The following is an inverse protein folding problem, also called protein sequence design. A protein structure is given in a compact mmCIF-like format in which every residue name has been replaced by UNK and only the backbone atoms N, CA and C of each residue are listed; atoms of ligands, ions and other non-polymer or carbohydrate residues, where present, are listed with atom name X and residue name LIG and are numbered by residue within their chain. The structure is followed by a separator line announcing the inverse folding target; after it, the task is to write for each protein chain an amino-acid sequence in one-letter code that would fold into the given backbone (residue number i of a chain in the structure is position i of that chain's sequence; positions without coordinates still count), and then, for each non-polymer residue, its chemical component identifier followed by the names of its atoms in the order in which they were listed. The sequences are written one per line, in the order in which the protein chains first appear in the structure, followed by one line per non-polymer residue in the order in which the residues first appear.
data_IF_436930049634
#
_entry.id   IF_436930049634
#
_cell.length_a   1.000
_cell.length_b   1.000
_cell.length_c   1.000
_cell.angle_alpha   90.00
_cell.angle_beta   90.00
_cell.angle_gamma   90.00
#
_symmetry.space_group_name_H-M   'P 1'
#
loop_
_entity.id
_entity.type
_entity.pdbx_description
1 polymer ?
#
# COMPACT_ATOMS: atom_id res chain seq x y z
N UNK A 1 -27.01 -13.40 8.66
CA UNK A 1 -25.48 -13.87 8.41
C UNK A 1 -24.92 -13.07 7.11
N UNK A 2 -24.53 -11.79 7.01
CA UNK A 2 -24.11 -11.28 6.34
C UNK A 2 -22.62 -10.43 7.03
N UNK A 3 -21.55 -11.54 6.33
CA UNK A 3 -19.89 -10.56 6.19
C UNK A 3 -19.74 -9.71 7.01
N UNK A 4 -18.61 -10.14 8.21
CA UNK A 4 -18.17 -9.15 8.72
C UNK A 4 -16.58 -9.02 8.06
N UNK A 5 -16.40 -8.73 7.21
CA UNK A 5 -14.92 -8.36 6.38
C UNK A 5 -14.82 -6.63 5.96
N UNK A 6 -15.61 -5.83 5.35
CA UNK A 6 -15.61 -4.97 5.06
C UNK A 6 -14.67 -3.95 5.60
N UNK A 7 -14.92 -3.60 7.04
CA UNK A 7 -14.24 -2.74 8.10
C UNK A 7 -12.73 -2.69 8.14
N UNK A 8 -12.30 -4.21 7.93
CA UNK A 8 -10.14 -4.29 7.86
C UNK A 8 -10.37 -3.95 6.55
N UNK A 9 -10.88 -4.32 5.48
CA UNK A 9 -10.05 -3.09 4.15
C UNK A 9 -10.03 -2.10 4.16
N UNK A 10 -10.61 -1.13 4.77
CA UNK A 10 -10.80 0.12 5.00
C UNK A 10 -9.65 0.72 5.67
N UNK A 11 -9.73 -0.03 6.47
CA UNK A 11 -8.20 0.11 7.82
C UNK A 11 -6.87 0.37 6.98
N UNK A 12 -7.06 -0.74 5.88
CA UNK A 12 -5.91 -0.74 5.13
C UNK A 12 -5.18 0.41 4.30
N UNK A 13 -6.17 0.72 3.71
CA UNK A 13 -6.20 1.93 2.83
C UNK A 13 -5.39 3.74 3.35
N UNK A 14 -5.03 3.66 4.77
CA UNK A 14 -4.50 4.71 5.50
C UNK A 14 -3.03 4.30 5.65
N UNK A 15 -2.44 5.67 4.66
CA UNK A 15 -1.06 5.16 4.80
C UNK A 15 -0.61 5.83 6.73
N UNK A 16 -1.43 6.11 7.52
CA UNK A 16 -0.91 6.23 8.67
C UNK A 16 -1.00 5.12 9.36
N UNK A 17 -1.63 4.10 9.12
CA UNK A 17 -2.28 3.57 9.91
C UNK A 17 -1.32 1.75 9.49
N UNK A 18 -0.18 2.18 9.73
CA UNK A 18 0.82 0.60 8.83
C UNK A 18 1.17 -0.46 9.98
N UNK A 19 0.59 -1.03 10.05
CA UNK A 19 0.61 -2.06 11.60
C UNK A 19 2.00 -2.57 11.21
N UNK A 20 2.74 -2.75 12.01
CA UNK A 20 4.17 -4.49 12.12
C UNK A 20 3.80 -5.09 12.35
N UNK A 21 4.19 -6.48 12.17
CA UNK A 21 3.97 -7.86 12.70
C UNK A 21 5.42 -7.67 13.35
N UNK A 22 5.18 -9.02 14.40
CA UNK A 22 6.49 -8.86 15.40
C UNK A 22 8.13 -9.47 13.92
N UNK A 23 9.13 -8.57 15.04
CA UNK A 23 10.28 -8.76 14.02
C UNK A 23 10.61 -8.12 12.70
N UNK A 24 9.24 -7.20 12.37
CA UNK A 24 9.19 -6.80 10.75
C UNK A 24 9.60 -5.37 10.82
N UNK A 25 10.66 -4.67 10.42
CA UNK A 25 10.98 -3.61 10.50
C UNK A 25 10.40 -2.46 10.42
N UNK A 26 10.04 -1.22 10.22
CA UNK A 26 9.40 -0.26 9.62
C UNK A 26 8.90 -0.22 8.25
N UNK A 27 10.57 0.22 7.72
CA UNK A 27 10.80 0.32 6.40
C UNK A 27 10.26 -1.35 6.15
N UNK A 28 10.00 -2.56 6.29
CA UNK A 28 9.84 -3.35 5.48
C UNK A 28 7.97 -3.38 5.90
N UNK A 29 7.58 -2.94 6.83
CA UNK A 29 6.07 -2.48 6.95
C UNK A 29 5.69 -1.81 6.25
N UNK A 30 6.39 -0.37 5.91
CA UNK A 30 6.18 0.85 4.82
C UNK A 30 5.92 -0.27 3.68
N UNK A 31 6.51 -1.13 3.12
CA UNK A 31 7.14 -1.80 1.42
C UNK A 31 6.15 -2.87 1.20
N UNK A 32 5.52 -3.74 2.51
CA UNK A 32 4.45 -4.12 2.51
C UNK A 32 3.47 -3.72 1.83
N UNK A 33 2.84 -2.60 2.94
CA UNK A 33 1.51 -1.95 2.98
C UNK A 33 1.42 -1.43 1.35
N UNK A 34 2.70 -0.42 0.84
CA UNK A 34 3.07 -0.12 -0.73
C UNK A 34 2.40 -1.08 -1.76
N UNK A 35 3.15 -2.53 -1.43
CA UNK A 35 3.03 -3.00 -2.11
C UNK A 35 1.33 -4.15 -2.62
N UNK A 36 0.77 -3.86 -1.07
CA UNK A 36 -0.43 -4.58 -1.44
C UNK A 36 -1.10 -3.38 -1.74
N UNK A 37 -0.94 -2.24 -1.89
CA UNK A 37 -1.45 -1.34 -2.91
C UNK A 37 -1.35 -1.25 -4.39
N UNK A 38 -0.16 -1.11 -4.42
CA UNK A 38 -0.02 -1.87 -6.15
C UNK A 38 -0.59 -2.82 -6.28
N UNK A 39 -1.15 -4.07 -5.75
CA UNK A 39 -1.68 -5.09 -5.88
C UNK A 39 -2.91 -4.89 -5.87
N UNK A 40 -3.84 -4.22 -5.59
CA UNK A 40 -5.27 -3.48 -5.58
C UNK A 40 -5.69 -2.57 -6.47
N UNK A 41 -4.97 -1.79 -6.69
CA UNK A 41 -4.68 -1.08 -7.83
C UNK A 41 -4.42 -1.41 -9.40
N UNK A 42 -4.11 -2.98 -8.70
CA UNK A 42 -3.99 -4.20 -10.05
C UNK A 42 -3.12 -3.79 -11.95
N UNK A 43 -2.01 -2.87 -10.28
CA UNK A 43 -1.15 -1.63 -12.00
C UNK A 43 -0.28 -3.29 -12.19
N UNK A 44 0.31 -2.13 -13.72
CA UNK A 44 1.12 -3.60 -14.28
C UNK A 44 2.22 -3.04 -14.82
N UNK A 45 3.74 -3.21 -15.66
CA UNK A 45 4.58 -2.39 -15.97
C UNK A 45 3.95 -2.10 -17.46
N UNK A 46 4.78 -0.55 -17.76
CA UNK A 46 4.51 0.37 -18.40
C UNK A 46 2.79 1.29 -18.53
N UNK A 47 2.73 1.25 -17.41
CA UNK A 47 1.34 2.03 -17.32
C UNK A 47 1.59 3.52 -17.14
N UNK A 48 0.89 4.56 -17.36
CA UNK A 48 0.85 5.57 -16.41
C UNK A 48 0.01 5.81 -15.64
N UNK A 49 0.61 6.13 -14.47
CA UNK A 49 -0.26 6.61 -12.93
C UNK A 49 0.11 8.08 -13.10
N UNK A 50 -0.74 8.62 -12.06
CA UNK A 50 -0.91 10.03 -11.18
C UNK A 50 -0.80 9.93 -9.81
N UNK A 51 -0.31 10.19 -8.73
CA UNK A 51 -0.24 10.27 -7.83
C UNK A 51 -0.59 11.37 -7.23
N UNK A 52 -2.00 11.78 -6.31
CA UNK A 52 -2.35 13.16 -5.85
C UNK A 52 -2.26 12.99 -5.00
N UNK A 53 -1.48 14.28 -4.24
CA UNK A 53 -0.74 14.14 -2.87
C UNK A 53 0.39 13.84 -2.59
N UNK A 54 1.06 13.41 -3.49
CA UNK A 54 2.43 12.30 -3.27
C UNK A 54 3.63 13.07 -2.13
N UNK A 55 3.11 14.03 -1.98
CA UNK A 55 4.07 15.10 -1.00
C UNK A 55 6.06 14.81 -1.21
N UNK A 56 6.42 14.12 -0.83
CA UNK A 56 8.08 14.15 -1.24
C UNK A 56 8.12 12.92 -1.64
N UNK A 57 7.38 12.19 -2.64
CA UNK A 57 6.89 11.04 -3.24
C UNK A 57 7.24 9.59 -2.52
N UNK A 58 6.27 9.28 -1.94
CA UNK A 58 6.19 8.73 -0.83
C UNK A 58 5.69 7.09 -1.13
N UNK A 59 4.51 6.16 -1.50
CA UNK A 59 4.20 4.85 -1.94
C UNK A 59 4.79 4.38 -3.35
N UNK A 60 4.72 5.82 -3.91
CA UNK A 60 4.66 5.29 -5.74
C UNK A 60 6.15 4.74 -5.91
N UNK A 61 7.15 5.51 -4.98
CA UNK A 61 9.00 5.25 -5.38
C UNK A 61 9.14 4.11 -4.91
N UNK A 62 8.63 3.00 -4.16
CA UNK A 62 8.91 1.93 -3.64
C UNK A 62 7.58 0.88 -4.96
N UNK A 63 6.49 1.30 -5.03
CA UNK A 63 5.85 0.83 -6.34
C UNK A 63 6.63 1.13 -7.63
N UNK A 64 6.98 2.29 -7.99
CA UNK A 64 8.02 2.17 -9.32
C UNK A 64 9.09 1.30 -9.45
N UNK A 65 9.59 0.59 -8.32
CA UNK A 65 10.38 -0.07 -8.35
C UNK A 65 10.53 -1.89 -8.45
N UNK A 66 8.93 -1.86 -7.43
CA UNK A 66 8.08 -3.53 -7.60
C UNK A 66 8.13 -3.97 -9.02
N UNK A 67 8.60 -5.09 -8.99
CA UNK A 67 8.71 -5.73 -10.09
C UNK A 67 7.99 -7.04 -9.86
#
# INVERSE_FOLDING_TARGET
MMSSSSASYESMMRINDISRWNGESLRESIKRHEHYLALQLCLKPGQKVLDVGCGIGGPLREIARFR
#
